data_IF_488291071019
#
_entry.id   IF_488291071019
#
_cell.length_a   1.000
_cell.length_b   1.000
_cell.length_c   1.000
_cell.angle_alpha   90.00
_cell.angle_beta   90.00
_cell.angle_gamma   90.00
#
_symmetry.space_group_name_H-M   'P 1'
#
loop_
_entity.id
_entity.type
_entity.pdbx_description
1 polymer ?
#
# COMPACT_ATOMS: atom_id res chain seq x y z
N UNK A 1 25.47 0.58 -12.01
CA UNK A 1 25.04 1.01 -11.17
C UNK A 1 25.07 -0.23 -9.52
N UNK A 2 26.22 -0.14 -8.52
CA UNK A 2 26.18 -1.25 -7.86
C UNK A 2 25.27 -1.33 -6.73
N UNK A 3 24.48 -2.39 -6.59
CA UNK A 3 23.47 -2.22 -5.03
C UNK A 3 24.36 -2.07 -3.76
N UNK A 4 24.19 -0.95 -2.63
CA UNK A 4 25.07 -1.20 -1.96
C UNK A 4 24.54 -1.98 -0.86
N UNK A 5 23.56 -2.82 -1.11
CA UNK A 5 23.05 -3.68 -0.25
C UNK A 5 23.28 -5.46 -0.75
N UNK A 6 24.00 -5.45 -1.71
CA UNK A 6 23.83 -7.04 -2.57
C UNK A 6 25.47 -7.65 -1.48
N UNK A 7 26.25 -7.41 -0.52
CA UNK A 7 27.13 -7.80 0.15
C UNK A 7 26.59 -8.00 1.72
N UNK A 8 24.85 -7.42 1.84
CA UNK A 8 24.36 -7.74 3.11
C UNK A 8 23.08 -8.74 3.01
N UNK A 9 23.31 -9.64 3.54
CA UNK A 9 22.53 -10.79 3.72
C UNK A 9 21.29 -10.16 4.49
N UNK A 10 20.69 -9.18 3.56
CA UNK A 10 19.33 -8.15 4.11
C UNK A 10 18.50 -9.06 3.22
N UNK A 11 17.33 -10.18 3.92
CA UNK A 11 16.22 -10.32 3.18
C UNK A 11 15.59 -9.17 2.67
N UNK A 12 15.42 -8.36 1.47
CA UNK A 12 15.03 -7.72 1.21
C UNK A 12 13.26 -7.81 0.71
N UNK A 13 12.54 -9.44 1.11
CA UNK A 13 11.75 -9.04 0.90
C UNK A 13 10.89 -9.27 1.74
N UNK A 14 11.01 -8.71 2.84
CA UNK A 14 9.95 -8.80 4.46
C UNK A 14 9.53 -7.76 5.02
N UNK A 15 9.67 -6.24 4.02
CA UNK A 15 9.48 -5.13 4.50
C UNK A 15 8.13 -4.51 3.89
N UNK A 16 7.29 -5.00 3.46
CA UNK A 16 6.01 -4.78 3.09
C UNK A 16 5.07 -4.95 4.09
N UNK A 17 4.53 -3.72 4.37
CA UNK A 17 3.38 -3.27 5.36
C UNK A 17 2.23 -3.72 4.44
N UNK A 18 1.55 -4.59 5.01
CA UNK A 18 0.32 -5.61 4.47
C UNK A 18 -1.09 -4.61 4.18
N UNK A 19 -1.63 -4.77 3.27
CA UNK A 19 -2.56 -4.05 2.59
C UNK A 19 -3.65 -4.71 1.96
N UNK A 20 -5.21 -4.57 2.16
CA UNK A 20 -5.72 -4.58 1.69
C UNK A 20 -7.06 -3.60 1.18
N UNK A 21 -7.67 -3.95 0.04
CA UNK A 21 -8.46 -3.70 -0.45
C UNK A 21 -9.85 -4.35 -1.31
N UNK A 22 -10.92 -4.01 -0.82
CA UNK A 22 -11.71 -4.26 -1.21
C UNK A 22 -12.92 -3.51 -2.34
N UNK A 23 -13.44 -3.48 -3.09
CA UNK A 23 -14.32 -2.84 -4.34
C UNK A 23 -15.78 -3.74 -4.22
N UNK A 24 -16.57 -3.09 -4.13
CA UNK A 24 -18.47 -3.70 -3.93
C UNK A 24 -19.08 -2.63 -3.99
N UNK A 25 -20.62 -3.35 -5.21
CA UNK A 25 -21.85 -2.38 -4.85
C UNK A 25 -22.32 -2.37 -3.88
N UNK A 26 -23.75 -1.61 -3.77
CA UNK A 26 -24.81 -1.88 -3.03
C UNK A 26 -25.33 -3.06 -3.19
N UNK A 27 -26.47 -3.71 -2.46
CA UNK A 27 -27.35 -4.28 -2.70
C UNK A 27 -28.19 -4.38 -4.16
N UNK A 28 -28.31 -3.17 -4.85
CA UNK A 28 -28.73 -2.58 -5.75
C UNK A 28 -28.23 -2.90 -6.93
N UNK A 29 -27.03 -2.64 -7.19
CA UNK A 29 -25.70 -2.71 -7.92
C UNK A 29 -25.45 -1.13 -8.75
N UNK A 30 -26.03 -0.38 -7.69
CA UNK A 30 -26.02 1.29 -8.42
C UNK A 30 -24.80 1.93 -7.92
N UNK A 31 -24.67 2.13 -6.82
CA UNK A 31 -23.55 2.58 -6.06
C UNK A 31 -22.59 1.95 -5.65
N UNK A 32 -21.18 2.22 -5.95
CA UNK A 32 -20.32 1.55 -5.92
C UNK A 32 -19.33 2.11 -4.58
N UNK A 33 -18.48 1.03 -3.65
CA UNK A 33 -17.55 1.73 -3.05
C UNK A 33 -16.07 0.79 -2.96
N UNK A 34 -15.42 1.46 -1.99
CA UNK A 34 -13.96 0.72 -2.03
C UNK A 34 -13.90 1.19 -0.26
N UNK A 35 -13.41 -0.05 0.06
CA UNK A 35 -12.61 0.33 1.83
C UNK A 35 -11.65 -0.72 1.71
N UNK A 36 -10.32 -0.18 2.13
CA UNK A 36 -9.16 -0.58 2.44
C UNK A 36 -8.75 -0.78 3.78
N UNK A 37 -7.92 -1.63 3.92
CA UNK A 37 -7.24 -1.87 5.77
C UNK A 37 -5.58 -2.27 5.39
N UNK A 38 -4.92 -1.41 6.46
CA UNK A 38 -3.96 -1.07 6.38
C UNK A 38 -3.18 -1.77 8.03
N UNK A 39 -1.63 -1.79 7.44
CA UNK A 39 -0.90 -2.42 9.23
C UNK A 39 -1.93 -3.60 10.20
N UNK A 40 -2.38 -4.65 9.39
CA UNK A 40 -3.16 -5.63 9.66
C UNK A 40 -4.15 -5.04 11.13
N UNK A 41 -4.73 -3.62 10.99
CA UNK A 41 -5.82 -3.32 11.66
C UNK A 41 -7.49 -4.12 11.23
N UNK A 42 -8.41 -4.76 12.42
CA UNK A 42 -9.43 -5.20 11.61
C UNK A 42 -10.62 -3.96 11.93
N UNK A 43 -10.07 -2.90 12.12
CA UNK A 43 -11.18 -1.88 11.62
C UNK A 43 -10.24 -1.27 10.33
N UNK A 44 -11.14 -0.78 9.14
CA UNK A 44 -10.33 -0.71 7.99
C UNK A 44 -11.11 0.72 7.74
N UNK A 45 -10.81 1.66 6.66
CA UNK A 45 -10.67 2.69 6.60
C UNK A 45 -12.06 3.24 6.38
N UNK A 46 -12.86 4.28 6.34
CA UNK A 46 -13.99 4.66 6.08
C UNK A 46 -14.28 4.72 4.03
N UNK A 47 -15.00 3.75 4.05
CA UNK A 47 -16.03 3.60 2.59
C UNK A 47 -15.60 4.81 1.69
N UNK A 48 -15.43 4.81 1.11
CA UNK A 48 -15.08 6.13 -0.53
C UNK A 48 -16.41 5.49 -1.44
N UNK A 49 -17.31 6.76 -1.36
CA UNK A 49 -18.33 6.54 -2.99
C UNK A 49 -17.41 6.39 -4.14
N UNK A 50 -17.00 5.40 -5.25
CA UNK A 50 -16.35 5.42 -6.62
C UNK A 50 -17.28 5.00 -7.31
N UNK A 51 -17.09 5.82 -8.94
CA UNK A 51 -18.13 5.59 -10.48
C UNK A 51 -17.38 4.25 -10.48
N UNK A 52 -18.32 3.82 -11.07
CA UNK A 52 -18.85 2.26 -12.02
C UNK A 52 -17.34 1.77 -12.13
N UNK A 53 -17.16 2.88 -13.55
CA UNK A 53 -15.98 2.72 -14.20
C UNK A 53 -14.55 2.41 -13.52
N UNK A 54 -14.43 3.08 -12.76
CA UNK A 54 -13.13 2.78 -11.53
C UNK A 54 -13.70 1.42 -10.93
N UNK A 55 -14.73 1.22 -10.25
CA UNK A 55 -14.96 -0.20 -10.29
C UNK A 55 -14.43 -1.10 -11.02
N UNK A 56 -15.13 -1.00 -12.19
CA UNK A 56 -14.76 -2.05 -13.49
C UNK A 56 -12.77 -2.32 -13.85
N UNK A 57 -12.52 -0.97 -13.55
CA UNK A 57 -10.74 -0.67 -14.20
C UNK A 57 -10.25 -1.80 -13.07
N UNK A 58 -10.73 -1.19 -11.79
CA UNK A 58 -9.81 -1.92 -10.63
C UNK A 58 -10.31 -3.43 -10.81
N UNK A 59 -11.32 -3.96 -10.50
CA UNK A 59 -11.75 -4.99 -10.82
C UNK A 59 -10.86 -6.04 -11.76
N UNK A 60 -10.65 -5.63 -12.55
CA UNK A 60 -9.83 -6.34 -14.55
C UNK A 60 -8.89 -6.11 -14.37
N UNK A 61 -7.65 -5.67 -12.62
CA UNK A 61 -6.73 -5.02 -13.17
C UNK A 61 -5.82 -4.46 -13.95
N UNK A 62 -6.52 -3.38 -14.55
CA UNK A 62 -6.23 -2.14 -15.28
C UNK A 62 -5.80 -0.75 -14.30
N UNK A 63 -5.75 -1.29 -12.98
CA UNK A 63 -5.19 0.15 -12.13
C UNK A 63 -4.83 -1.05 -11.21
N UNK A 64 -3.27 -0.37 -10.72
CA UNK A 64 -2.37 -1.35 -10.26
C UNK A 64 -2.96 -0.86 -7.92
N UNK A 65 -2.80 -1.63 -7.36
CA UNK A 65 -3.24 -1.95 -5.52
C UNK A 65 -2.97 -0.82 -5.21
N UNK A 66 -1.59 0.34 -5.61
CA UNK A 66 -0.95 1.29 -5.25
C UNK A 66 -1.25 2.95 -5.59
N UNK A 67 -1.36 2.42 -7.13
CA UNK A 67 -2.47 3.68 -7.43
C UNK A 67 -3.44 4.19 -7.34
N UNK A 68 -4.38 2.87 -6.57
CA UNK A 68 -5.74 2.96 -6.02
C UNK A 68 -5.92 3.69 -4.77
N UNK A 69 -4.81 2.90 -4.10
CA UNK A 69 -4.64 3.60 -2.78
C UNK A 69 -4.54 4.86 -2.27
N UNK A 70 -3.40 5.42 -3.34
CA UNK A 70 -3.19 6.62 -3.04
C UNK A 70 -4.20 7.84 -3.89
N UNK A 71 -4.82 6.92 -4.71
CA UNK A 71 -5.76 8.02 -5.25
C UNK A 71 -7.11 8.32 -4.08
N UNK A 72 -8.10 6.85 -3.58
CA UNK A 72 -8.77 6.95 -2.25
C UNK A 72 -8.60 6.96 -1.09
N UNK A 73 -7.09 6.50 -0.43
CA UNK A 73 -6.60 6.79 0.89
C UNK A 73 -5.05 7.30 0.35
N UNK A 74 -4.88 8.63 0.34
CA UNK A 74 -4.09 9.34 0.49
C UNK A 74 -3.33 9.44 1.33
N UNK A 75 -3.62 9.55 2.88
CA UNK A 75 -3.19 9.99 4.12
C UNK A 75 -2.31 8.27 4.74
N UNK A 76 -3.27 7.15 4.05
CA UNK A 76 -2.70 6.28 4.48
C UNK A 76 -1.33 6.13 3.58
N UNK A 77 -1.43 6.31 2.45
CA UNK A 77 -0.84 6.28 1.67
C UNK A 77 1.05 6.72 1.91
N UNK A 78 0.73 7.98 2.26
CA UNK A 78 1.98 8.86 2.88
C UNK A 78 2.56 7.97 4.03
N UNK A 79 1.68 7.92 4.98
CA UNK A 79 2.45 7.08 6.45
C UNK A 79 2.92 5.96 5.70
N UNK A 80 2.31 5.31 4.89
CA UNK A 80 3.22 3.75 4.46
C UNK A 80 4.40 4.28 3.37
N UNK A 81 4.56 5.17 3.02
CA UNK A 81 5.34 5.57 2.24
C UNK A 81 6.61 5.92 3.36
N UNK A 82 6.26 6.61 4.16
CA UNK A 82 7.30 7.67 5.23
C UNK A 82 7.86 5.82 6.34
N UNK A 83 6.84 5.05 6.07
CA UNK A 83 7.35 3.92 6.89
C UNK A 83 8.62 2.93 6.62
N UNK A 84 8.25 3.07 5.51
CA UNK A 84 9.29 2.69 4.27
C UNK A 84 10.82 2.91 4.54
N UNK A 85 10.62 4.35 4.16
CA UNK A 85 11.65 5.36 3.73
C UNK A 85 12.67 5.50 5.12
N UNK A 86 11.82 5.50 6.82
CA UNK A 86 12.31 5.06 8.04
C UNK A 86 13.17 4.10 7.89
N UNK A 87 12.27 2.80 7.56
CA UNK A 87 12.94 1.19 7.60
C UNK A 87 14.02 1.32 6.88
N UNK A 88 14.18 1.65 5.44
CA UNK A 88 15.39 1.90 4.79
C UNK A 88 16.66 3.20 5.42
N UNK A 89 16.31 4.03 6.06
CA UNK A 89 17.36 4.89 6.82
C UNK A 89 17.61 4.23 7.63
N UNK A 90 17.01 3.81 8.61
CA UNK A 90 17.39 2.44 10.05
C UNK A 90 18.41 1.67 9.36
N UNK A 91 18.14 0.77 8.03
CA UNK A 91 19.21 -0.10 8.38
C UNK A 91 20.55 0.61 7.57
N UNK A 92 20.51 1.82 6.96
CA UNK A 92 21.75 2.31 6.35
C UNK A 92 22.34 2.66 7.37
N UNK A 93 21.36 3.12 8.64
CA UNK A 93 22.31 3.94 9.74
C UNK A 93 23.01 3.21 10.57
N UNK A 94 22.28 1.30 10.49
CA UNK A 94 23.09 0.66 11.49
C UNK A 94 24.33 -0.26 10.36
N UNK A 95 24.28 0.00 9.01
CA UNK A 95 25.63 -0.58 7.98
C UNK A 95 26.67 0.68 8.23
N UNK A 96 26.40 1.75 8.32
CA UNK A 96 27.30 2.88 8.52
C UNK A 96 28.13 2.77 10.37
N UNK A 97 27.42 1.90 11.21
CA UNK A 97 28.09 2.23 12.12
C UNK A 97 28.66 0.74 12.55
N UNK A 98 28.30 -0.20 11.58
CA UNK A 98 29.47 -1.37 11.16
C UNK A 98 30.61 -0.91 10.62
N UNK A 99 31.15 -0.08 10.00
CA UNK A 99 32.34 0.30 8.81
C UNK A 99 33.41 0.71 9.79
#
# INVERSE_FOLDING_TARGET
MIDPLAELDIDVQSFDIPRLVSVYPDRAGVRWWTKAWFNNREEGECSVEIELQQAILFIHNRIEKDSWLEEYFPKQMEVYHQAIEQTREQILGQLNVTL
#
